data_IF_829131222520
#
_entry.id   IF_829131222520
#
_cell.length_a   1.000
_cell.length_b   1.000
_cell.length_c   1.000
_cell.angle_alpha   90.00
_cell.angle_beta   90.00
_cell.angle_gamma   90.00
#
_symmetry.space_group_name_H-M   'P 1'
#
loop_
_entity.id
_entity.type
_entity.pdbx_description
1 polymer ?
#
# COMPACT_ATOMS: atom_id res chain seq x y z
N UNK A 1 19.83 13.38 5.19
CA UNK A 1 20.19 11.94 4.59
C UNK A 1 21.04 12.34 3.66
N UNK A 2 20.60 13.27 2.52
CA UNK A 2 21.72 13.11 1.33
C UNK A 2 22.96 14.00 1.38
N UNK A 3 22.91 15.15 2.50
CA UNK A 3 24.41 15.45 3.06
C UNK A 3 24.95 15.29 4.06
N UNK A 4 24.90 13.93 4.61
CA UNK A 4 25.37 13.42 5.69
C UNK A 4 25.46 11.73 5.35
N UNK A 5 24.74 11.12 4.56
CA UNK A 5 25.35 9.60 4.04
C UNK A 5 24.85 9.73 2.51
N UNK A 6 25.30 10.27 1.91
CA UNK A 6 25.75 10.86 0.59
C UNK A 6 24.73 10.56 -0.54
N UNK A 7 25.11 10.01 -1.51
CA UNK A 7 23.89 9.73 -2.36
C UNK A 7 23.08 8.55 -2.38
N UNK A 8 22.00 8.84 -2.73
CA UNK A 8 20.76 7.36 -2.79
C UNK A 8 21.72 6.09 -3.62
N UNK A 9 21.54 5.38 -3.35
CA UNK A 9 21.79 3.80 -4.11
C UNK A 9 20.50 3.50 -4.65
N UNK A 10 19.35 3.42 -4.19
CA UNK A 10 18.27 3.16 -4.80
C UNK A 10 17.31 4.29 -4.76
N UNK A 11 15.95 4.15 -5.88
CA UNK A 11 15.25 5.24 -5.60
C UNK A 11 13.71 4.45 -5.83
N UNK A 12 12.97 4.20 -5.02
CA UNK A 12 11.65 3.21 -5.50
C UNK A 12 10.66 4.22 -4.75
N UNK A 13 9.32 3.59 -5.79
CA UNK A 13 7.80 4.53 -5.77
C UNK A 13 7.12 3.36 -5.58
N UNK A 14 5.81 3.25 -5.38
CA UNK A 14 4.74 2.48 -5.05
C UNK A 14 3.65 3.01 -4.80
N UNK A 15 2.86 2.86 -5.86
CA UNK A 15 1.43 3.67 -6.07
C UNK A 15 0.13 2.46 -5.58
N UNK A 16 -1.16 2.63 -5.14
CA UNK A 16 -1.99 2.02 -4.55
C UNK A 16 -2.55 2.04 -5.44
N UNK A 17 -3.14 0.12 -5.79
CA UNK A 17 -3.81 -0.22 -6.57
C UNK A 17 -5.17 -1.05 -5.67
N UNK A 18 -5.92 -0.02 -5.37
CA UNK A 18 -6.81 -0.25 -4.44
C UNK A 18 -7.98 -1.07 -4.98
N UNK A 19 -8.71 -1.04 -5.95
CA UNK A 19 -9.75 -1.56 -6.75
C UNK A 19 -9.26 -3.37 -7.02
N UNK A 20 -8.01 -3.70 -7.24
CA UNK A 20 -6.78 -4.46 -7.49
C UNK A 20 -6.93 -5.28 -5.97
N UNK A 21 -6.88 -5.15 -4.88
CA UNK A 21 -6.74 -5.51 -3.55
C UNK A 21 -7.88 -5.84 -3.23
N UNK A 22 -8.23 -7.43 -3.43
CA UNK A 22 -9.15 -8.00 -2.66
C UNK A 22 -9.15 -8.34 -1.70
N UNK A 23 -8.41 -8.56 -0.66
CA UNK A 23 -8.53 -8.71 0.65
C UNK A 23 -8.86 -7.05 1.36
N UNK A 24 -8.53 -5.88 0.40
CA UNK A 24 -8.83 -4.70 0.80
C UNK A 24 -10.16 -4.21 0.78
N UNK A 25 -11.32 -5.25 -0.66
CA UNK A 25 -12.29 -4.58 -1.22
C UNK A 25 -13.21 -5.72 -0.30
N UNK A 26 -12.85 -6.87 0.08
CA UNK A 26 -13.65 -7.38 1.34
C UNK A 26 -13.80 -7.05 2.61
N UNK A 27 -12.71 -6.06 2.95
CA UNK A 27 -12.54 -5.30 4.29
C UNK A 27 -13.43 -4.07 4.35
N UNK A 28 -13.32 -3.64 2.90
CA UNK A 28 -14.41 -2.40 3.14
C UNK A 28 -15.91 -2.93 2.50
N UNK A 29 -16.14 -3.84 1.76
CA UNK A 29 -17.21 -4.08 2.19
C UNK A 29 -17.91 -4.74 3.21
N UNK A 30 -17.06 -5.19 4.19
CA UNK A 30 -17.40 -5.68 5.10
C UNK A 30 -17.97 -3.82 6.26
N UNK A 31 -17.17 -3.24 6.13
CA UNK A 31 -17.33 -1.85 6.89
C UNK A 31 -19.05 -1.27 6.11
N UNK A 32 -18.95 -1.37 4.89
CA UNK A 32 -19.89 -0.60 4.09
C UNK A 32 -21.22 -1.16 4.51
N UNK A 33 -21.39 -3.12 4.61
CA UNK A 33 -22.55 -3.85 5.22
C UNK A 33 -22.63 -4.03 6.36
N UNK A 34 -22.65 -3.42 7.30
CA UNK A 34 -22.61 -3.73 8.63
C UNK A 34 -22.39 -5.08 9.23
N UNK A 35 -20.99 -5.13 8.86
CA UNK A 35 -20.27 -6.52 9.17
C UNK A 35 -19.98 -7.96 8.38
N UNK A 36 -21.39 -7.54 7.55
CA UNK A 36 -21.38 -9.10 6.04
C UNK A 36 -19.80 -9.29 5.50
N UNK A 37 -19.73 -10.66 5.52
CA UNK A 37 -18.72 -10.89 5.10
C UNK A 37 -19.23 -11.55 3.60
N UNK A 38 -18.11 -11.04 2.76
CA UNK A 38 -17.89 -12.01 1.04
C UNK A 38 -17.36 -12.51 0.74
N UNK A 39 -16.49 -13.54 0.30
CA UNK A 39 -15.94 -14.31 -0.31
C UNK A 39 -14.62 -13.59 -1.02
N UNK A 40 -13.65 -14.01 -1.64
CA UNK A 40 -12.39 -13.32 -2.02
C UNK A 40 -12.91 -13.49 -3.39
N UNK A 41 -13.34 -14.56 -3.73
CA UNK A 41 -13.49 -14.67 -5.53
C UNK A 41 -14.78 -14.18 -5.89
N UNK A 42 -15.94 -13.59 -4.70
CA UNK A 42 -16.81 -13.05 -5.10
C UNK A 42 -16.68 -11.34 -4.90
N UNK A 43 -15.62 -11.01 -4.38
CA UNK A 43 -14.81 -9.51 -4.23
C UNK A 43 -14.37 -9.29 -5.71
N UNK A 44 -13.82 -10.71 -6.36
CA UNK A 44 -12.99 -10.55 -7.41
C UNK A 44 -13.74 -10.13 -8.17
N UNK A 45 -14.75 -10.85 -8.70
CA UNK A 45 -15.93 -10.37 -9.39
C UNK A 45 -16.63 -9.27 -9.35
N UNK A 46 -16.53 -8.41 -8.36
CA UNK A 46 -17.43 -7.10 -8.38
C UNK A 46 -16.98 -6.46 -9.83
N UNK A 47 -17.94 -5.22 -10.27
CA UNK A 47 -17.25 -4.78 -11.43
C UNK A 47 -16.78 -3.59 -11.51
N UNK A 48 -16.38 -2.89 -12.25
CA UNK A 48 -15.21 -1.67 -11.65
C UNK A 48 -16.15 -0.45 -10.77
N UNK A 49 -17.61 -0.43 -11.28
CA UNK A 49 -18.17 0.65 -10.65
C UNK A 49 -18.46 -0.06 -9.03
N UNK A 50 -19.00 -0.50 -8.58
CA UNK A 50 -19.19 -1.61 -7.59
C UNK A 50 -17.66 -1.03 -6.82
N UNK A 51 -16.58 -1.64 -6.89
CA UNK A 51 -15.13 -1.82 -6.83
C UNK A 51 -14.85 -0.12 -6.41
N UNK A 52 -15.53 0.70 -7.32
CA UNK A 52 -15.17 2.02 -7.40
C UNK A 52 -15.42 2.64 -5.97
N UNK A 53 -16.93 2.48 -5.77
CA UNK A 53 -17.83 2.82 -4.90
C UNK A 53 -16.94 2.35 -3.30
N UNK A 54 -16.97 0.97 -3.34
CA UNK A 54 -16.32 0.90 -1.82
C UNK A 54 -15.03 1.62 -1.11
N UNK A 55 -14.23 2.01 -2.15
CA UNK A 55 -12.91 3.13 -2.39
C UNK A 55 -13.21 4.22 -2.30
N UNK A 56 -14.09 4.42 -2.74
CA UNK A 56 -14.28 5.83 -2.48
C UNK A 56 -15.25 6.55 -2.05
N UNK A 57 -15.80 5.34 -0.65
CA UNK A 57 -16.58 5.94 0.31
C UNK A 57 -15.96 5.20 1.82
N UNK A 58 -14.90 5.09 1.61
CA UNK A 58 -13.79 4.87 2.87
C UNK A 58 -12.14 5.00 2.63
N UNK A 59 -11.88 6.21 1.80
CA UNK A 59 -10.78 6.34 1.32
C UNK A 59 -10.04 6.68 2.42
N UNK A 60 -10.33 6.56 3.91
CA UNK A 60 -9.43 6.57 4.92
C UNK A 60 -8.68 5.58 5.51
N UNK A 61 -10.00 4.59 5.45
CA UNK A 61 -9.25 2.71 5.07
C UNK A 61 -8.28 2.67 4.20
N UNK A 62 -8.55 2.95 2.99
CA UNK A 62 -7.50 3.15 1.85
C UNK A 62 -6.12 3.18 2.24
N UNK A 63 -6.32 4.90 2.73
CA UNK A 63 -5.11 5.35 3.25
C UNK A 63 -4.28 4.43 3.99
N UNK A 64 -4.90 4.31 5.52
CA UNK A 64 -4.41 3.41 6.60
C UNK A 64 -3.56 1.89 5.78
N UNK A 65 -4.24 1.07 5.08
CA UNK A 65 -4.28 0.30 4.36
C UNK A 65 -3.07 0.68 3.66
N UNK A 66 -2.91 1.07 2.32
CA UNK A 66 -1.79 1.87 2.03
C UNK A 66 -0.27 2.03 2.62
N UNK A 67 -0.72 2.55 3.95
CA UNK A 67 0.39 2.94 4.73
C UNK A 67 1.11 1.70 5.38
N UNK A 68 0.52 0.83 6.07
CA UNK A 68 0.90 -0.43 6.36
C UNK A 68 1.29 -1.32 5.45
N UNK A 69 0.51 -1.32 3.98
CA UNK A 69 1.79 -2.13 3.18
C UNK A 69 3.21 -1.59 3.01
N UNK A 70 3.48 -0.37 2.61
CA UNK A 70 4.46 0.53 2.93
C UNK A 70 5.18 0.18 3.95
N UNK A 71 5.25 0.17 5.49
CA UNK A 71 5.74 -0.38 6.23
C UNK A 71 6.19 -1.44 6.33
N UNK A 72 5.25 -2.21 5.97
CA UNK A 72 5.90 -3.63 6.22
C UNK A 72 6.84 -3.84 4.99
N UNK A 73 6.57 -3.45 3.53
CA UNK A 73 7.61 -3.80 2.64
C UNK A 73 9.06 -3.39 3.26
N UNK A 74 8.30 -1.98 4.05
CA UNK A 74 10.29 -1.64 4.60
C UNK A 74 10.95 -2.46 5.40
N UNK A 75 10.05 -2.91 6.32
CA UNK A 75 10.87 -3.37 7.23
C UNK A 75 11.09 -5.16 6.73
N UNK A 76 10.72 -5.46 5.44
CA UNK A 76 11.21 -6.79 4.85
C UNK A 76 12.34 -6.35 4.23
N UNK A 77 12.66 -5.02 3.29
CA UNK A 77 13.67 -4.84 2.19
C UNK A 77 15.11 -4.42 4.05
N UNK A 78 14.53 -3.96 4.97
CA UNK A 78 15.74 -3.65 6.33
C UNK A 78 15.63 -4.96 7.10
N UNK A 79 15.36 -6.32 6.65
CA UNK A 79 15.30 -7.23 7.82
C UNK A 79 16.90 -7.79 7.43
N UNK A 80 16.98 -8.39 8.81
CA UNK A 80 18.44 -9.02 8.46
C UNK A 80 18.29 -10.79 7.93
N UNK A 81 17.03 -11.31 8.61
CA UNK A 81 17.28 -12.64 8.54
C UNK A 81 16.68 -13.31 7.02
N UNK A 82 15.69 -12.57 6.72
CA UNK A 82 15.07 -12.66 5.21
C UNK A 82 15.13 -11.49 4.37
N UNK A 83 16.39 -11.31 3.50
CA UNK A 83 16.65 -10.36 3.13
C UNK A 83 16.44 -10.93 1.34
N UNK A 84 15.79 -10.09 0.66
CA UNK A 84 15.27 -10.13 -0.18
C UNK A 84 16.29 -9.71 -1.82
N UNK A 85 17.17 -9.19 -1.68
CA UNK A 85 18.36 -8.95 -2.34
C UNK A 85 19.43 -9.58 -1.93
N UNK A 86 19.33 -10.71 -1.44
CA UNK A 86 20.50 -11.67 -1.09
C UNK A 86 21.65 -11.19 -0.01
N UNK A 87 22.41 -10.30 -0.05
CA UNK A 87 23.47 -9.80 1.64
C UNK A 87 23.04 -8.52 1.26
N UNK A 88 22.09 -7.74 0.46
CA UNK A 88 22.25 -6.64 0.75
C UNK A 88 20.63 -5.85 1.34
N UNK A 89 21.01 -5.36 2.47
CA UNK A 89 19.59 -4.86 2.80
C UNK A 89 19.40 -3.41 3.11
N UNK A 90 18.36 -2.69 3.13
CA UNK A 90 17.91 -1.18 3.43
C UNK A 90 18.34 -1.04 5.07
N UNK A 91 19.71 0.00 4.97
CA UNK A 91 20.18 0.33 6.22
C UNK A 91 19.25 1.96 6.85
N UNK A 92 19.38 2.87 5.90
CA UNK A 92 18.88 4.28 5.71
C UNK A 92 17.52 4.55 4.75
N UNK A 93 16.49 4.84 5.18
CA UNK A 93 15.55 5.15 3.93
C UNK A 93 14.80 6.69 4.41
N UNK A 94 14.24 7.52 3.63
CA UNK A 94 13.27 8.93 3.91
C UNK A 94 12.14 8.06 2.84
N UNK A 95 11.09 8.00 3.37
CA UNK A 95 9.81 7.75 2.79
C UNK A 95 8.61 8.82 2.92
N UNK A 96 8.35 9.46 1.38
CA UNK A 96 7.20 10.31 1.83
C UNK A 96 5.92 10.01 1.11
N UNK A 97 4.72 9.99 1.75
CA UNK A 97 3.80 10.24 0.84
C UNK A 97 3.18 11.00 0.64
N UNK A 98 2.51 11.00 -0.89
CA UNK A 98 2.20 12.01 -1.57
C UNK A 98 0.18 11.43 -2.28
N UNK A 99 -0.52 12.44 -2.04
CA UNK A 99 -2.04 11.94 -2.61
C UNK A 99 -1.86 12.35 -4.15
N UNK A 100 -2.14 11.59 -5.27
CA UNK A 100 -2.07 12.17 -6.46
C UNK A 100 -3.81 12.51 -7.25
N UNK A 101 -3.59 13.18 -8.20
CA UNK A 101 -4.93 13.74 -8.85
C UNK A 101 -6.31 13.03 -8.41
N UNK A 102 -6.33 12.19 -8.14
CA UNK A 102 -7.44 11.11 -7.60
C UNK A 102 -7.50 10.61 -5.89
N UNK A 103 -6.40 11.52 -5.32
CA UNK A 103 -6.78 10.93 -3.82
C UNK A 103 -5.92 9.62 -3.59
N UNK A 104 -5.63 9.21 -4.80
CA UNK A 104 -4.62 8.08 -4.44
C UNK A 104 -3.13 8.29 -4.01
N UNK A 105 -3.04 7.04 -2.41
CA UNK A 105 -1.54 7.20 -2.25
C UNK A 105 -0.46 6.82 -3.00
N UNK A 106 0.16 7.81 -3.07
CA UNK A 106 1.89 7.23 -3.80
C UNK A 106 2.83 7.22 -2.89
N UNK A 107 3.64 6.08 -2.16
CA UNK A 107 4.96 6.44 -1.96
C UNK A 107 6.34 7.10 -2.54
N UNK A 108 6.51 8.31 -2.12
CA UNK A 108 8.12 8.03 -3.39
C UNK A 108 9.26 7.86 -1.40
N UNK A 109 10.34 6.48 -2.05
CA UNK A 109 11.14 6.60 -1.27
C UNK A 109 12.60 6.37 -1.63
N UNK A 110 13.44 6.52 -0.89
CA UNK A 110 14.88 7.05 -1.20
C UNK A 110 15.64 6.53 0.27
#
# INVERSE_FOLDING_TARGET
MIRQLGKPTVFLTKSANEIGWTSLLQLLYKFKNEGREISKEAVAQLNYIEKSILVNEDAVTCAIYFNRLVNIMIKILGSKKNIPFGQYRVIHYFKRIEFQHRGCPHAHIL
#
